data_IF_612784562017
#
_entry.id   IF_612784562017
#
_cell.length_a   1.000
_cell.length_b   1.000
_cell.length_c   1.000
_cell.angle_alpha   90.00
_cell.angle_beta   90.00
_cell.angle_gamma   90.00
#
_symmetry.space_group_name_H-M   'P 1'
#
loop_
_entity.id
_entity.type
_entity.pdbx_description
1 polymer ?
#
# COMPACT_ATOMS: atom_id res chain seq x y z
N UNK A 1 -34.21 0.38 34.33
CA UNK A 1 -34.60 0.41 33.10
C UNK A 1 -33.50 -0.02 31.99
N UNK A 2 -33.56 -0.96 31.69
CA UNK A 2 -32.42 -1.74 30.83
C UNK A 2 -32.67 -1.67 29.23
N UNK A 3 -31.84 -0.54 28.58
CA UNK A 3 -31.95 -0.03 27.01
C UNK A 3 -31.42 -1.79 26.28
N UNK A 4 -32.66 -1.72 25.28
CA UNK A 4 -32.21 -2.89 24.21
C UNK A 4 -30.30 -2.25 23.25
N UNK A 5 -29.70 -3.47 23.25
CA UNK A 5 -28.53 -3.11 22.22
C UNK A 5 -29.00 -3.36 21.10
N UNK A 6 -29.16 -2.18 20.45
CA UNK A 6 -28.90 -2.36 18.40
C UNK A 6 -27.71 -3.64 18.57
N UNK A 7 -27.81 -4.98 17.78
CA UNK A 7 -26.74 -5.35 17.33
C UNK A 7 -26.79 -5.28 16.00
N UNK A 8 -25.56 -4.33 15.75
CA UNK A 8 -25.67 -4.04 13.95
C UNK A 8 -24.60 -4.94 13.54
N UNK A 9 -25.65 -5.93 12.81
CA UNK A 9 -24.92 -7.51 12.08
C UNK A 9 -23.64 -6.77 11.06
N UNK A 10 -22.55 -6.67 11.50
CA UNK A 10 -21.86 -6.50 9.93
C UNK A 10 -21.93 -7.35 9.38
N UNK A 11 -21.80 -6.80 7.62
CA UNK A 11 -22.27 -7.61 6.58
C UNK A 11 -20.78 -8.37 6.87
N UNK A 12 -20.95 -9.87 6.78
CA UNK A 12 -19.25 -10.90 6.58
C UNK A 12 -19.48 -10.30 5.20
N UNK A 13 -17.64 -10.02 5.63
CA UNK A 13 -16.41 -9.73 4.78
C UNK A 13 -16.58 -11.24 3.43
N UNK A 14 -17.63 -9.57 2.42
CA UNK A 14 -18.04 -10.97 0.84
C UNK A 14 -16.12 -11.96 0.91
N UNK A 15 -16.49 -13.32 1.22
CA UNK A 15 -15.25 -14.26 0.65
C UNK A 15 -14.82 -13.67 -0.52
N UNK A 16 -13.70 -12.66 -0.98
CA UNK A 16 -12.90 -12.90 -1.97
C UNK A 16 -12.75 -14.08 -2.68
N UNK A 17 -13.37 -14.70 -3.48
CA UNK A 17 -13.23 -15.64 -3.99
C UNK A 17 -12.06 -16.15 -4.60
N UNK A 18 -11.39 -17.10 -3.92
CA UNK A 18 -9.97 -17.77 -4.66
C UNK A 18 -10.48 -17.84 -6.20
N UNK A 19 -11.23 -18.10 -6.62
CA UNK A 19 -12.00 -18.00 -8.31
C UNK A 19 -11.94 -16.65 -9.28
N UNK A 20 -11.19 -15.37 -8.10
CA UNK A 20 -11.82 -13.69 -8.59
C UNK A 20 -10.23 -13.62 -9.83
N UNK A 21 -9.02 -14.06 -9.10
CA UNK A 21 -7.64 -13.69 -9.85
C UNK A 21 -7.90 -15.11 -10.91
N UNK A 22 -7.42 -14.57 -12.07
CA UNK A 22 -7.16 -15.56 -13.13
C UNK A 22 -5.77 -16.22 -12.39
N UNK A 23 -5.81 -18.08 -12.81
CA UNK A 23 -4.60 -18.70 -12.41
C UNK A 23 -3.25 -18.24 -13.18
N UNK A 24 -2.68 -18.19 -12.05
CA UNK A 24 -0.72 -17.63 -12.59
C UNK A 24 -1.13 -15.80 -12.24
N UNK A 25 -2.42 -15.22 -11.71
CA UNK A 25 -2.17 -13.43 -11.24
C UNK A 25 -2.03 -13.98 -9.87
N UNK A 26 -1.70 -14.84 -9.12
CA UNK A 26 -1.10 -14.51 -7.36
C UNK A 26 0.16 -13.82 -7.68
N UNK A 27 0.03 -13.28 -6.34
CA UNK A 27 1.29 -12.12 -6.63
C UNK A 27 2.76 -13.19 -6.05
N UNK A 28 3.50 -12.90 -6.39
CA UNK A 28 4.77 -13.43 -5.85
C UNK A 28 5.76 -12.69 -5.12
N UNK A 29 6.26 -13.29 -3.70
CA UNK A 29 7.08 -12.76 -2.94
C UNK A 29 8.55 -12.35 -3.45
N UNK A 30 9.21 -11.07 -3.42
CA UNK A 30 10.77 -10.55 -3.83
C UNK A 30 11.48 -11.42 -2.21
N UNK A 31 12.49 -11.79 -2.82
CA UNK A 31 13.85 -11.19 -2.28
C UNK A 31 13.49 -10.33 -1.42
N UNK A 32 14.40 -10.30 -0.17
CA UNK A 32 14.75 -8.77 0.57
C UNK A 32 15.13 -8.00 0.00
N UNK A 33 14.66 -6.88 -0.38
CA UNK A 33 15.86 -5.85 -0.62
C UNK A 33 16.21 -4.51 0.03
N UNK A 34 17.13 -4.26 0.26
CA UNK A 34 18.06 -3.46 0.73
C UNK A 34 19.07 -2.74 0.35
N UNK A 35 18.64 -1.22 -0.32
CA UNK A 35 19.45 -0.26 -1.31
C UNK A 35 19.75 0.38 -0.71
N UNK A 36 18.94 1.16 0.14
CA UNK A 36 19.98 2.02 1.12
C UNK A 36 20.41 1.90 2.75
N UNK A 37 20.69 2.74 3.09
CA UNK A 37 21.11 2.63 4.50
C UNK A 37 21.38 4.01 5.18
N UNK A 38 20.76 3.89 6.66
CA UNK A 38 21.27 5.13 7.32
C UNK A 38 22.33 5.72 7.80
N UNK A 39 22.83 6.71 7.61
CA UNK A 39 23.45 7.52 7.87
C UNK A 39 23.60 7.60 9.11
N UNK A 40 24.26 7.59 10.23
CA UNK A 40 24.28 7.88 11.51
C UNK A 40 24.93 8.96 12.61
N UNK A 41 25.59 9.78 11.27
CA UNK A 41 26.38 10.88 12.05
C UNK A 41 25.62 12.40 10.96
N UNK A 42 24.67 11.90 9.96
CA UNK A 42 23.46 12.97 9.70
C UNK A 42 22.42 12.98 9.61
N UNK A 43 21.21 13.37 10.56
CA UNK A 43 19.86 13.84 11.04
C UNK A 43 19.55 14.00 9.50
N UNK A 44 19.43 14.31 8.46
CA UNK A 44 18.98 14.66 7.40
C UNK A 44 19.09 13.36 6.74
N UNK A 45 19.80 12.01 6.98
CA UNK A 45 20.13 10.76 6.71
C UNK A 45 18.69 10.15 7.31
N UNK A 46 18.70 8.96 6.51
CA UNK A 46 17.82 8.00 6.70
C UNK A 46 17.65 6.47 6.29
N UNK A 47 16.48 5.87 5.90
CA UNK A 47 16.54 4.64 5.30
C UNK A 47 15.09 4.50 4.61
N UNK A 48 15.47 3.96 3.28
CA UNK A 48 14.67 4.41 2.33
C UNK A 48 14.60 3.52 1.20
N UNK A 49 14.05 2.22 1.28
CA UNK A 49 13.33 1.27 0.71
C UNK A 49 12.14 1.62 -0.61
N UNK A 50 12.46 2.71 -0.99
CA UNK A 50 11.37 3.24 -1.78
C UNK A 50 11.46 2.45 -3.12
N UNK A 51 10.08 2.41 -3.72
CA UNK A 51 10.51 1.85 -5.17
C UNK A 51 11.19 3.07 -5.94
N UNK A 52 11.47 3.83 -5.80
CA UNK A 52 12.24 5.09 -7.02
C UNK A 52 13.46 4.59 -6.42
N UNK A 53 14.20 4.28 -4.94
CA UNK A 53 15.69 3.75 -4.72
C UNK A 53 15.77 2.51 -5.44
N UNK A 54 15.04 2.10 -5.09
CA UNK A 54 15.34 0.15 -5.69
C UNK A 54 15.50 0.57 -7.48
N UNK A 55 14.32 0.96 -7.94
CA UNK A 55 14.68 0.99 -9.43
C UNK A 55 15.98 1.71 -10.19
N UNK A 56 16.49 3.25 -8.78
CA UNK A 56 17.58 3.91 -9.61
C UNK A 56 18.98 2.68 -9.41
N UNK A 57 18.87 2.04 -8.02
CA UNK A 57 19.69 0.57 -7.90
C UNK A 57 19.68 -0.40 -8.42
N UNK A 58 18.40 -0.17 -8.89
CA UNK A 58 18.62 -1.88 -10.08
C UNK A 58 17.15 -1.72 -10.47
N UNK A 59 17.87 -1.32 -12.14
CA UNK A 59 16.43 -0.78 -13.31
C UNK A 59 16.21 -2.36 -13.82
N UNK A 60 15.97 -3.31 -13.56
CA UNK A 60 15.46 -4.47 -14.07
C UNK A 60 14.75 -5.15 -12.88
N UNK A 61 14.60 -4.47 -11.78
CA UNK A 61 13.35 -4.47 -10.49
C UNK A 61 12.27 -4.02 -11.62
N UNK A 62 11.02 -5.23 -12.00
CA UNK A 62 9.85 -5.06 -12.65
C UNK A 62 9.01 -5.18 -11.70
N UNK A 63 7.83 -4.93 -11.19
CA UNK A 63 6.41 -5.21 -10.40
C UNK A 63 5.63 -3.83 -11.05
N UNK A 64 4.95 -4.87 -11.63
CA UNK A 64 3.32 -3.98 -12.07
C UNK A 64 2.32 -3.55 -11.26
N UNK A 65 2.09 -4.77 -10.07
CA UNK A 65 1.32 -4.04 -9.19
C UNK A 65 1.99 -4.89 -7.91
N UNK A 66 1.94 -3.87 -7.04
CA UNK A 66 2.41 -4.77 -5.41
C UNK A 66 1.10 -4.74 -4.80
N UNK A 67 0.70 -5.86 -5.11
CA UNK A 67 -0.46 -6.30 -3.61
C UNK A 67 -0.30 -5.94 -2.21
N UNK A 68 0.99 -6.65 -1.81
CA UNK A 68 1.03 -6.45 -0.40
C UNK A 68 3.17 -6.22 -0.28
N UNK A 69 3.38 -5.66 1.18
CA UNK A 69 4.15 -5.56 1.62
C UNK A 69 4.79 -5.76 2.83
N UNK A 70 5.91 -6.28 2.84
CA UNK A 70 7.06 -7.08 3.91
C UNK A 70 7.74 -5.63 4.59
N UNK A 71 7.96 -5.36 5.88
CA UNK A 71 9.57 -4.70 6.05
C UNK A 71 9.74 -4.83 7.56
N UNK A 72 10.93 -4.97 7.56
CA UNK A 72 11.65 -5.19 8.69
C UNK A 72 12.87 -4.45 9.09
N UNK A 73 13.23 -4.74 10.32
CA UNK A 73 14.90 -4.53 10.18
C UNK A 73 15.76 -5.73 10.08
N UNK A 74 16.59 -5.11 9.18
CA UNK A 74 17.86 -6.75 9.29
C UNK A 74 18.12 -7.58 10.23
N UNK A 75 18.79 -6.34 11.40
CA UNK A 75 18.95 -7.15 12.72
C UNK A 75 18.45 -7.60 13.56
N UNK A 76 16.96 -7.34 13.38
CA UNK A 76 16.00 -7.56 14.57
C UNK A 76 14.83 -8.06 13.34
N UNK A 77 14.63 -9.50 12.58
CA UNK A 77 14.13 -9.29 11.57
C UNK A 77 12.53 -10.09 12.44
N UNK A 78 12.62 -11.15 13.43
CA UNK A 78 11.64 -11.15 14.51
C UNK A 78 10.80 -10.31 15.37
N UNK A 79 11.18 -8.94 14.97
CA UNK A 79 10.54 -8.36 15.91
C UNK A 79 9.70 -7.24 15.06
N UNK A 80 8.76 -6.99 15.44
CA UNK A 80 7.47 -5.75 14.55
C UNK A 80 7.97 -4.99 14.48
N UNK A 81 7.59 -3.98 13.53
CA UNK A 81 8.30 -2.82 13.21
C UNK A 81 7.75 -1.44 14.28
N UNK A 82 6.37 -1.65 15.05
CA UNK A 82 5.78 -0.81 16.13
C UNK A 82 7.15 -1.07 17.29
N UNK A 83 7.17 -2.49 17.39
CA UNK A 83 7.93 -3.00 18.99
C UNK A 83 9.31 -2.55 18.80
N UNK A 84 9.76 -2.05 17.86
CA UNK A 84 11.17 -1.06 17.74
C UNK A 84 11.26 0.02 17.95
N UNK A 85 10.44 0.80 18.28
CA UNK A 85 10.16 2.27 18.78
C UNK A 85 11.00 3.22 17.65
N UNK A 86 10.68 2.82 16.74
CA UNK A 86 11.04 3.65 15.60
C UNK A 86 9.68 4.54 14.64
N UNK A 87 9.87 5.71 14.46
CA UNK A 87 8.79 6.06 13.26
C UNK A 87 9.16 5.51 11.98
N UNK A 88 8.80 4.64 11.25
CA UNK A 88 8.98 3.74 9.95
C UNK A 88 7.46 4.18 9.05
N UNK A 89 7.54 3.98 8.45
CA UNK A 89 6.28 4.12 6.98
C UNK A 89 6.94 3.17 6.22
N UNK A 90 5.62 1.66 6.05
CA UNK A 90 6.13 0.62 5.33
C UNK A 90 4.47 1.11 4.47
N UNK A 91 4.80 1.13 3.33
CA UNK A 91 3.57 0.94 2.21
C UNK A 91 3.80 0.30 1.22
N UNK A 92 2.70 -0.02 0.61
CA UNK A 92 2.47 -0.65 -1.01
C UNK A 92 2.96 0.35 -1.88
N UNK A 93 2.22 1.47 -1.41
CA UNK A 93 2.24 2.55 -2.45
C UNK A 93 3.96 3.29 -2.92
N UNK A 94 4.85 3.20 -1.74
CA UNK A 94 5.62 3.99 -1.50
C UNK A 94 7.09 3.61 -0.72
N UNK A 95 7.15 2.17 -0.57
CA UNK A 95 7.74 1.16 -0.35
C UNK A 95 8.19 1.52 1.48
N UNK A 96 9.26 1.79 2.07
CA UNK A 96 9.76 2.19 3.08
C UNK A 96 10.89 2.95 3.45
N UNK A 97 10.03 4.19 4.52
CA UNK A 97 10.84 5.08 4.85
C UNK A 97 10.94 5.55 6.01
N UNK A 98 12.09 5.63 6.53
CA UNK A 98 12.36 5.88 7.77
C UNK A 98 13.36 7.64 7.94
N UNK A 99 13.20 8.41 8.62
CA UNK A 99 13.96 9.70 8.68
C UNK A 99 14.68 9.71 9.49
N UNK A 100 15.97 9.56 9.90
CA UNK A 100 16.32 10.42 11.07
C UNK A 100 16.19 11.69 11.95
N UNK A 101 15.85 12.25 11.17
CA UNK A 101 15.20 13.66 11.83
C UNK A 101 14.09 13.47 12.70
N UNK A 102 13.23 12.41 12.28
CA UNK A 102 12.25 11.84 13.04
C UNK A 102 12.48 10.59 14.31
N UNK A 103 13.45 10.62 14.74
CA UNK A 103 13.82 9.44 15.53
C UNK A 103 14.06 9.91 16.81
N UNK A 104 13.36 9.40 17.86
CA UNK A 104 13.29 10.10 19.19
C UNK A 104 14.50 8.84 20.48
N UNK A 105 15.19 8.79 21.22
CA UNK A 105 15.66 7.71 21.76
C UNK A 105 14.62 7.77 22.83
N UNK A 106 14.37 6.33 22.65
CA UNK A 106 13.13 5.56 23.11
C UNK A 106 13.11 3.91 22.77
N UNK A 107 12.29 3.14 23.94
CA UNK A 107 12.20 1.88 23.24
C UNK A 107 13.01 1.13 23.24
N UNK A 108 12.95 -0.03 22.96
CA UNK A 108 14.49 -0.99 22.60
C UNK A 108 15.75 -0.60 22.23
N UNK A 109 15.86 0.58 20.96
CA UNK A 109 16.82 1.23 20.79
C UNK A 109 16.96 2.64 20.50
N UNK A 110 17.90 2.46 21.66
CA UNK A 110 18.45 4.10 22.14
C UNK A 110 18.72 5.33 21.26
N UNK A 111 19.49 4.88 19.83
CA UNK A 111 20.03 5.29 18.68
C UNK A 111 18.79 6.26 18.43
N UNK A 112 19.33 7.54 18.36
CA UNK A 112 17.63 8.76 17.75
C UNK A 112 18.69 8.74 16.54
N UNK A 113 18.01 7.48 15.24
CA UNK A 113 18.68 7.27 13.85
C UNK A 113 18.00 5.93 13.90
N UNK A 114 17.64 5.55 12.02
CA UNK A 114 16.91 4.94 11.74
C UNK A 114 18.01 3.63 11.71
N UNK A 115 17.10 2.49 12.23
CA UNK A 115 17.96 1.44 11.45
C UNK A 115 18.31 1.09 10.86
N UNK A 116 18.81 0.23 10.19
CA UNK A 116 18.73 -0.62 8.81
C UNK A 116 17.45 -1.70 8.38
N UNK A 117 16.74 -1.11 7.34
CA UNK A 117 15.37 -1.88 6.83
C UNK A 117 15.32 -2.62 5.86
N UNK A 118 14.96 -3.47 5.61
CA UNK A 118 14.85 -4.27 4.54
C UNK A 118 13.59 -4.62 4.11
N UNK A 119 13.14 -4.51 2.45
CA UNK A 119 11.64 -4.77 2.23
C UNK A 119 11.41 -6.31 1.19
N UNK A 120 10.41 -6.64 1.01
CA UNK A 120 9.74 -8.00 0.31
C UNK A 120 8.91 -7.76 0.37
N UNK A 121 8.43 -7.35 -1.66
CA UNK A 121 7.02 -7.08 -2.15
C UNK A 121 6.45 -8.27 -2.97
N UNK A 122 5.44 -8.92 -2.44
CA UNK A 122 4.22 -9.23 -3.55
C UNK A 122 3.89 -8.45 -4.36
N UNK A 123 4.76 -9.17 -5.54
CA UNK A 123 4.41 -8.48 -6.97
C UNK A 123 3.65 -9.67 -8.22
N UNK A 124 2.50 -9.02 -8.73
CA UNK A 124 1.70 -9.60 -9.37
C UNK A 124 2.27 -9.64 -10.73
N UNK A 125 2.77 -10.44 -11.11
CA UNK A 125 2.97 -11.13 -12.28
C UNK A 125 2.29 -10.22 -13.50
N UNK A 126 3.55 -9.62 -14.35
CA UNK A 126 3.14 -8.51 -15.82
C UNK A 126 2.12 -9.38 -17.16
N UNK A 127 1.51 -9.60 -16.87
CA UNK A 127 0.56 -10.49 -17.74
C UNK A 127 -0.93 -10.29 -17.91
N UNK A 128 -1.37 -9.78 -19.09
CA UNK A 128 -2.57 -9.10 -19.51
C UNK A 128 -3.67 -9.14 -18.65
N UNK A 129 -3.81 -10.58 -18.51
CA UNK A 129 -4.87 -11.60 -18.07
C UNK A 129 -5.02 -11.35 -16.09
N UNK A 130 -3.97 -10.46 -15.79
CA UNK A 130 -4.07 -10.24 -14.39
C UNK A 130 -4.06 -8.62 -14.16
N UNK A 131 -4.68 -8.25 -15.66
CA UNK A 131 -5.34 -6.64 -15.46
C UNK A 131 -6.26 -6.23 -16.26
N UNK A 132 -7.39 -7.13 -15.89
CA UNK A 132 -8.39 -6.80 -17.15
C UNK A 132 -9.26 -5.52 -16.73
N UNK A 133 -8.95 -4.91 -18.28
CA UNK A 133 -9.71 -3.67 -18.37
C UNK A 133 -10.99 -3.38 -18.26
N UNK A 134 -11.74 -3.22 -17.17
CA UNK A 134 -12.67 -2.81 -17.04
C UNK A 134 -13.69 -2.41 -18.06
N UNK A 135 -14.68 -2.69 -18.52
CA UNK A 135 -15.55 -2.46 -19.23
C UNK A 135 -16.42 -0.88 -19.05
N UNK A 136 -15.76 0.21 -19.68
CA UNK A 136 -16.00 1.48 -19.73
C UNK A 136 -17.91 1.61 -20.21
N UNK A 137 -18.61 1.60 -19.13
CA UNK A 137 -20.35 2.28 -18.74
C UNK A 137 -20.11 3.39 -19.37
N UNK A 138 -20.25 3.56 -20.85
CA UNK A 138 -20.77 4.70 -21.71
C UNK A 138 -22.27 5.09 -21.24
N UNK A 139 -22.79 6.01 -20.23
CA UNK A 139 -23.48 6.34 -19.72
C UNK A 139 -24.35 7.47 -20.72
N UNK A 140 -24.77 7.25 -21.65
CA UNK A 140 -25.53 8.04 -22.67
C UNK A 140 -26.29 8.88 -21.75
N UNK A 141 -25.93 10.64 -21.46
CA UNK A 141 -27.17 11.39 -21.76
C UNK A 141 -28.38 11.17 -21.56
N UNK A 142 -29.12 11.30 -21.07
CA UNK A 142 -30.53 10.98 -21.03
C UNK A 142 -31.04 12.18 -22.35
N UNK A 143 -31.72 12.16 -22.89
CA UNK A 143 -32.13 12.88 -24.18
C UNK A 143 -33.33 13.73 -23.46
N UNK A 144 -33.53 14.70 -22.88
CA UNK A 144 -34.59 15.86 -22.53
C UNK A 144 -35.36 16.49 -23.57
N UNK A 145 -36.77 15.69 -23.18
CA UNK A 145 -37.44 15.70 -23.95
C UNK A 145 -38.14 17.14 -24.12
N UNK A 146 -38.14 18.45 -24.66
CA UNK A 146 -39.26 19.33 -24.18
C UNK A 146 -40.47 19.21 -24.49
N UNK A 147 -41.48 19.35 -23.87
CA UNK A 147 -42.58 19.07 -23.98
C UNK A 147 -43.27 20.70 -23.87
N UNK A 148 -43.79 21.23 -25.00
CA UNK A 148 -44.55 22.32 -25.13
C UNK A 148 -45.65 22.21 -25.19
N UNK A 149 -46.50 22.98 -24.11
CA UNK A 149 -47.90 23.60 -24.50
C UNK A 149 -48.42 24.56 -23.55
N UNK A 150 -49.68 24.96 -23.64
CA UNK A 150 -49.88 26.44 -24.79
C UNK A 150 -49.93 27.77 -23.69
N UNK A 151 -50.19 28.88 -24.19
CA UNK A 151 -50.74 30.10 -24.13
C UNK A 151 -52.47 30.29 -23.83
N UNK A 152 -52.72 30.70 -23.02
CA UNK A 152 -54.13 30.80 -22.58
C UNK A 152 -54.11 32.53 -22.46
N UNK A 153 -54.76 33.52 -22.61
CA UNK A 153 -55.71 34.48 -23.21
C UNK A 153 -56.54 34.42 -21.81
N UNK A 154 -56.35 35.77 -21.33
CA UNK A 154 -57.19 36.74 -20.89
C UNK A 154 -57.24 38.33 -20.96
#
# INVERSE_FOLDING_TARGET
VLLPQLVVSVPAASNCCSSCCPPGCTCEWTDWIDVSYPDSSDRNSGDYETFENILKNDPSWVCAKVENISCRAQKFPDIALEDLGQKVECSVDRGLICNNSDQRPGGMIQMPVCLNYEISVCCVPNLPECFPVSPSTTTAPPLSTTLSLPTSTT
#
